data_IF_260830202554
#
_entry.id   IF_260830202554
#
_cell.length_a   1.000
_cell.length_b   1.000
_cell.length_c   1.000
_cell.angle_alpha   90.00
_cell.angle_beta   90.00
_cell.angle_gamma   90.00
#
_symmetry.space_group_name_H-M   'P 1'
#
loop_
_entity.id
_entity.type
_entity.pdbx_description
1 polymer ?
#
# COMPACT_ATOMS: atom_id res chain seq x y z
N UNK A 1 -33.76 24.66 -20.84
CA UNK A 1 -32.31 24.93 -21.14
C UNK A 1 -31.91 23.83 -22.23
N UNK A 2 -30.36 23.86 -22.61
CA UNK A 2 -30.01 23.14 -23.34
C UNK A 2 -28.98 22.25 -22.53
N UNK A 3 -28.55 20.94 -22.05
CA UNK A 3 -27.98 20.67 -20.98
C UNK A 3 -26.37 20.47 -21.50
N UNK A 4 -25.46 21.21 -21.09
CA UNK A 4 -23.89 20.79 -21.44
C UNK A 4 -23.52 19.62 -20.86
N UNK A 5 -22.21 19.33 -21.47
CA UNK A 5 -21.58 18.37 -20.73
C UNK A 5 -20.44 18.87 -19.54
N UNK A 6 -21.51 18.14 -18.01
CA UNK A 6 -20.77 18.15 -17.08
C UNK A 6 -19.89 17.41 -17.14
N UNK A 7 -19.30 16.58 -18.17
CA UNK A 7 -18.56 14.87 -17.36
C UNK A 7 -16.87 15.97 -17.50
N UNK A 8 -16.12 15.03 -16.48
CA UNK A 8 -14.87 15.90 -15.96
C UNK A 8 -14.56 17.04 -14.89
N UNK A 9 -16.07 17.90 -14.78
CA UNK A 9 -16.47 18.83 -14.25
C UNK A 9 -16.66 18.60 -12.65
N UNK A 10 -16.44 19.32 -11.76
CA UNK A 10 -16.38 18.84 -10.11
C UNK A 10 -17.99 18.77 -9.97
N UNK A 11 -18.16 17.68 -9.51
CA UNK A 11 -19.85 17.57 -8.75
C UNK A 11 -20.56 18.67 -8.28
N UNK A 12 -19.95 18.98 -7.36
CA UNK A 12 -20.60 20.30 -5.93
C UNK A 12 -20.58 21.67 -6.75
N UNK A 13 -19.60 21.62 -7.62
CA UNK A 13 -19.61 22.83 -8.34
C UNK A 13 -21.01 23.17 -9.59
N UNK A 14 -20.59 21.96 -10.50
CA UNK A 14 -22.21 21.82 -11.18
C UNK A 14 -23.40 21.76 -10.74
N UNK A 15 -23.40 20.72 -9.78
CA UNK A 15 -25.01 20.92 -8.94
C UNK A 15 -25.32 22.02 -8.51
N UNK A 16 -24.19 23.09 -7.81
CA UNK A 16 -25.14 24.36 -7.38
C UNK A 16 -24.78 25.60 -8.60
N UNK A 17 -24.50 25.67 -9.62
CA UNK A 17 -24.68 25.79 -10.45
C UNK A 17 -25.97 25.44 -11.56
N UNK A 18 -26.51 24.60 -11.58
CA UNK A 18 -27.86 24.21 -12.23
C UNK A 18 -28.73 24.36 -11.28
N UNK A 19 -28.73 24.55 -9.26
CA UNK A 19 -29.28 25.36 -8.54
C UNK A 19 -29.56 26.78 -8.90
N UNK A 20 -28.31 27.52 -9.13
CA UNK A 20 -28.69 28.86 -9.89
C UNK A 20 -29.41 29.14 -11.17
N UNK A 21 -29.53 27.73 -11.37
CA UNK A 21 -30.32 28.05 -13.09
C UNK A 21 -31.97 27.71 -12.76
N UNK A 22 -31.83 27.03 -11.35
CA UNK A 22 -33.50 27.27 -11.36
C UNK A 22 -33.90 25.63 -10.94
N UNK A 23 -33.10 25.09 -10.81
CA UNK A 23 -33.03 23.74 -10.88
C UNK A 23 -33.76 23.33 -9.62
N UNK A 24 -34.50 22.66 -9.23
CA UNK A 24 -34.57 21.84 -8.16
C UNK A 24 -33.97 20.97 -7.60
N UNK A 25 -33.31 21.38 -6.52
CA UNK A 25 -31.94 20.52 -5.77
C UNK A 25 -32.12 19.03 -5.86
N UNK A 26 -34.16 18.80 -5.43
CA UNK A 26 -34.13 17.36 -4.54
C UNK A 26 -34.46 16.55 -6.40
N UNK A 27 -34.14 17.14 -7.43
CA UNK A 27 -34.31 16.36 -9.17
C UNK A 27 -32.52 16.37 -9.53
N UNK A 28 -31.64 16.79 -8.50
CA UNK A 28 -30.31 16.04 -8.61
C UNK A 28 -29.71 15.30 -8.00
N UNK A 29 -29.51 14.02 -9.13
CA UNK A 29 -29.02 12.78 -7.57
C UNK A 29 -27.99 12.70 -8.51
N UNK A 30 -27.07 11.70 -7.29
CA UNK A 30 -25.61 11.53 -7.94
C UNK A 30 -25.36 9.70 -7.30
N UNK A 31 -24.94 9.16 -8.13
CA UNK A 31 -24.90 7.86 -7.80
C UNK A 31 -22.84 8.12 -8.19
N UNK A 32 -22.01 6.94 -7.31
CA UNK A 32 -20.73 6.86 -7.17
C UNK A 32 -20.34 5.43 -7.65
N UNK A 33 -18.98 5.97 -8.45
CA UNK A 33 -18.40 4.50 -8.86
C UNK A 33 -16.65 4.93 -9.09
N UNK A 34 -15.96 3.77 -8.80
CA UNK A 34 -14.86 4.25 -9.48
C UNK A 34 -14.35 4.21 -10.26
N UNK A 35 -13.11 5.17 -10.71
CA UNK A 35 -12.26 5.49 -12.01
C UNK A 35 -11.00 6.04 -12.12
N UNK A 36 -10.35 5.00 -12.69
CA UNK A 36 -8.81 5.21 -13.02
C UNK A 36 -8.10 6.32 -14.04
N UNK A 37 -9.22 7.07 -14.85
CA UNK A 37 -9.02 8.30 -15.56
C UNK A 37 -9.69 9.60 -15.14
N UNK A 38 -10.76 9.07 -14.28
CA UNK A 38 -11.78 10.53 -13.82
C UNK A 38 -11.24 10.82 -12.51
N UNK A 39 -10.77 12.65 -11.73
CA UNK A 39 -10.24 12.22 -10.53
C UNK A 39 -11.42 12.34 -9.64
N UNK A 40 -11.23 12.06 -7.82
CA UNK A 40 -12.15 12.26 -7.15
C UNK A 40 -12.97 13.36 -6.95
N UNK A 41 -14.59 13.05 -7.26
CA UNK A 41 -15.21 14.24 -7.15
C UNK A 41 -15.78 14.71 -8.17
N UNK A 42 -15.31 14.52 -9.13
CA UNK A 42 -15.75 14.69 -10.99
C UNK A 42 -16.95 14.11 -11.63
N UNK A 43 -17.47 14.11 -12.42
CA UNK A 43 -18.50 13.43 -12.83
C UNK A 43 -17.61 12.95 -13.90
N UNK A 44 -18.17 11.12 -14.05
CA UNK A 44 -18.04 10.12 -15.04
C UNK A 44 -19.09 10.37 -16.36
N UNK A 45 -20.10 10.33 -15.58
CA UNK A 45 -21.48 10.63 -16.82
C UNK A 45 -23.01 11.30 -15.98
N UNK A 46 -23.55 11.70 -17.12
CA UNK A 46 -24.40 12.14 -17.07
C UNK A 46 -25.81 12.03 -17.47
N UNK A 47 -26.89 11.80 -16.76
CA UNK A 47 -28.25 11.77 -17.75
C UNK A 47 -29.36 12.84 -17.15
N UNK A 48 -29.72 13.37 -18.06
CA UNK A 48 -29.69 13.38 -19.37
C UNK A 48 -28.52 13.64 -20.04
N UNK A 49 -27.95 13.59 -21.28
CA UNK A 49 -26.84 13.39 -22.13
C UNK A 49 -26.72 15.09 -22.25
N UNK A 50 -25.59 14.98 -22.66
CA UNK A 50 -24.93 16.78 -23.25
C UNK A 50 -25.73 16.72 -24.48
N UNK A 51 -26.11 17.77 -24.55
CA UNK A 51 -27.33 18.31 -25.73
C UNK A 51 -28.66 18.36 -25.56
N UNK A 52 -29.07 17.49 -24.55
CA UNK A 52 -30.57 17.24 -24.52
C UNK A 52 -31.19 18.64 -23.81
N UNK A 53 -32.37 18.87 -24.29
CA UNK A 53 -33.37 19.81 -23.44
C UNK A 53 -34.13 19.56 -22.54
N UNK A 54 -33.95 20.51 -21.67
CA UNK A 54 -33.96 20.25 -19.89
C UNK A 54 -34.83 21.25 -19.34
N UNK A 55 -35.98 21.13 -18.30
CA UNK A 55 -37.00 22.05 -17.80
C UNK A 55 -36.15 21.82 -16.08
N UNK A 56 -36.46 22.94 -15.55
CA UNK A 56 -35.76 23.04 -14.50
C UNK A 56 -36.65 21.74 -13.48
N UNK A 57 -37.79 20.97 -13.92
CA UNK A 57 -38.16 19.72 -13.05
C UNK A 57 -37.33 18.32 -13.89
N UNK A 58 -36.61 18.44 -14.68
CA UNK A 58 -35.94 17.77 -15.17
C UNK A 58 -35.03 16.44 -13.85
N UNK A 59 -35.67 15.59 -13.88
CA UNK A 59 -34.33 14.33 -12.72
C UNK A 59 -32.92 14.58 -13.83
N UNK A 60 -31.78 15.01 -13.01
CA UNK A 60 -30.73 14.98 -13.51
C UNK A 60 -30.01 14.26 -12.32
N UNK A 61 -29.36 12.97 -12.77
CA UNK A 61 -28.50 12.01 -12.26
C UNK A 61 -26.97 12.08 -13.28
N UNK A 62 -26.00 12.13 -11.79
CA UNK A 62 -24.74 12.11 -12.30
C UNK A 62 -24.03 10.90 -12.03
N UNK A 63 -23.05 10.32 -12.34
CA UNK A 63 -22.38 9.55 -11.48
C UNK A 63 -20.97 9.99 -11.28
N UNK A 64 -20.72 10.00 -10.52
CA UNK A 64 -19.29 10.78 -9.71
C UNK A 64 -18.18 10.11 -9.25
N UNK A 65 -17.31 10.25 -9.68
CA UNK A 65 -15.99 9.38 -9.68
C UNK A 65 -15.22 9.60 -8.16
N UNK A 66 -15.10 8.17 -7.50
CA UNK A 66 -14.79 8.17 -5.74
C UNK A 66 -12.90 7.94 -6.16
N UNK A 67 -12.30 8.13 -7.16
CA UNK A 67 -11.19 8.15 -7.76
C UNK A 67 -10.59 6.41 -8.10
N UNK A 68 -9.17 5.79 -7.86
CA UNK A 68 -9.17 4.78 -8.31
C UNK A 68 -9.44 3.90 -7.46
N UNK A 69 -9.65 2.52 -7.45
CA UNK A 69 -9.98 1.61 -7.02
C UNK A 69 -9.40 1.22 -5.77
N UNK A 70 -9.05 0.95 -4.68
CA UNK A 70 -8.57 0.48 -3.97
C UNK A 70 -7.92 -1.22 -4.13
N UNK A 71 -6.40 -0.80 -3.68
CA UNK A 71 -5.97 -2.50 -4.02
C UNK A 71 -5.53 -2.87 -2.66
N UNK A 72 -5.07 -3.95 -2.00
CA UNK A 72 -4.52 -4.51 -1.06
C UNK A 72 -3.25 -4.52 -1.48
N UNK A 73 -2.06 -4.19 -0.83
CA UNK A 73 -0.96 -4.11 -1.07
C UNK A 73 -0.33 -5.24 -0.65
N UNK A 74 0.76 -5.18 -1.46
CA UNK A 74 1.66 -6.26 -0.29
C UNK A 74 2.27 -5.94 1.31
N UNK A 75 1.74 -6.82 2.10
CA UNK A 75 1.99 -6.68 3.44
C UNK A 75 2.95 -7.52 4.20
N UNK A 76 3.48 -8.53 2.93
CA UNK A 76 4.72 -9.23 3.63
C UNK A 76 5.91 -8.77 4.68
N UNK A 77 6.69 -8.92 5.63
CA UNK A 77 7.31 -8.53 5.98
C UNK A 77 7.05 -7.64 7.33
N UNK A 78 5.59 -7.02 7.28
CA UNK A 78 5.26 -6.58 8.69
C UNK A 78 4.73 -7.87 9.60
N UNK A 79 4.87 -6.69 10.83
CA UNK A 79 4.53 -7.53 12.07
C UNK A 79 2.50 -7.68 11.77
N UNK A 80 2.29 -8.32 13.47
CA UNK A 80 0.58 -7.95 13.27
C UNK A 80 0.01 -7.37 13.86
N UNK A 81 1.14 -6.77 14.38
CA UNK A 81 0.35 -5.03 14.84
C UNK A 81 0.23 -3.98 13.31
N UNK A 82 1.13 -3.87 12.79
CA UNK A 82 1.28 -3.15 11.24
C UNK A 82 0.09 -3.66 10.27
N UNK A 83 0.32 -4.82 10.07
CA UNK A 83 -0.58 -5.72 9.42
C UNK A 83 -2.27 -5.12 10.02
N UNK A 84 -2.84 -5.38 11.32
CA UNK A 84 -3.94 -4.75 11.68
C UNK A 84 -4.24 -3.41 11.41
N UNK A 85 -3.13 -2.48 11.47
CA UNK A 85 -3.25 -1.45 11.08
C UNK A 85 -3.69 -0.39 9.70
N UNK A 86 -2.68 -1.49 8.85
CA UNK A 86 -3.33 -1.31 7.67
C UNK A 86 -4.49 -1.92 7.23
N UNK A 87 -4.80 -3.25 7.60
CA UNK A 87 -6.01 -3.81 7.22
C UNK A 87 -7.26 -2.55 7.28
N UNK A 88 -7.32 -2.26 8.99
CA UNK A 88 -8.27 -1.00 9.42
C UNK A 88 -8.13 -0.26 8.28
N UNK A 89 -6.94 0.93 7.90
CA UNK A 89 -6.92 2.19 7.34
C UNK A 89 -8.09 1.51 5.91
N UNK A 90 -7.73 0.51 5.37
CA UNK A 90 -8.00 0.10 4.06
C UNK A 90 -9.56 -0.17 3.80
N UNK A 91 -10.18 -0.13 5.27
CA UNK A 91 -11.78 -0.58 5.48
C UNK A 91 -11.75 -2.18 5.14
N UNK A 92 -11.04 -2.72 5.11
CA UNK A 92 -10.56 -4.47 5.39
C UNK A 92 -10.58 -5.02 6.95
N UNK A 93 -11.71 -6.14 6.81
CA UNK A 93 -11.85 -6.83 8.09
C UNK A 93 -10.60 -7.78 8.03
N UNK A 94 -9.78 -7.86 9.49
CA UNK A 94 -8.77 -8.79 9.87
C UNK A 94 -9.47 -10.03 10.38
N UNK A 95 -9.38 -11.20 10.24
CA UNK A 95 -9.73 -12.15 10.47
C UNK A 95 -8.37 -12.75 11.28
N UNK A 96 -8.37 -12.41 12.39
CA UNK A 96 -7.53 -12.93 13.58
C UNK A 96 -7.44 -14.85 13.62
N UNK A 97 -7.62 -15.77 12.37
CA UNK A 97 -7.26 -17.25 12.51
C UNK A 97 -6.00 -17.23 12.35
N UNK A 98 -4.98 -17.28 12.86
CA UNK A 98 -3.44 -17.05 12.70
C UNK A 98 -3.08 -17.86 12.24
N UNK A 99 -2.99 -18.69 10.76
CA UNK A 99 -2.90 -19.19 9.96
C UNK A 99 -1.58 -19.06 9.96
N UNK A 100 -0.30 -19.87 10.23
CA UNK A 100 1.37 -19.81 10.19
C UNK A 100 1.78 -20.69 9.66
N UNK A 101 2.75 -20.77 8.75
CA UNK A 101 3.62 -21.31 8.15
C UNK A 101 5.09 -21.13 8.08
N UNK A 102 6.13 -22.35 8.04
CA UNK A 102 7.49 -22.58 8.21
C UNK A 102 7.53 -20.98 6.80
N UNK A 103 8.72 -20.42 7.06
CA UNK A 103 9.46 -19.85 6.00
C UNK A 103 10.83 -19.31 6.63
N UNK A 104 11.81 -19.96 5.47
CA UNK A 104 13.54 -19.46 5.41
C UNK A 104 13.62 -18.37 4.86
N UNK A 105 12.24 -17.28 4.71
CA UNK A 105 12.80 -15.63 4.13
C UNK A 105 12.55 -14.90 4.62
N UNK A 106 11.28 -15.24 5.48
CA UNK A 106 10.43 -14.43 6.36
C UNK A 106 10.79 -15.03 7.41
N UNK A 107 11.38 -13.63 8.77
CA UNK A 107 11.49 -13.57 10.11
C UNK A 107 10.48 -13.96 10.84
N UNK A 108 9.94 -14.85 11.96
CA UNK A 108 9.10 -15.36 12.75
C UNK A 108 8.50 -14.48 13.09
N UNK A 109 7.13 -14.76 12.77
CA UNK A 109 6.01 -13.29 13.70
C UNK A 109 5.81 -12.21 12.68
N UNK A 110 6.22 -12.51 11.56
CA UNK A 110 6.09 -11.64 10.49
C UNK A 110 4.87 -12.68 9.40
N UNK A 111 4.49 -11.17 8.57
CA UNK A 111 3.61 -11.52 7.51
C UNK A 111 4.34 -12.15 6.30
N UNK A 112 3.99 -13.75 5.97
CA UNK A 112 4.68 -14.11 5.05
C UNK A 112 3.37 -13.62 3.62
N UNK A 113 2.51 -13.64 3.63
CA UNK A 113 1.42 -12.93 2.83
C UNK A 113 0.13 -12.83 2.95
N UNK A 114 -0.96 -12.85 2.70
CA UNK A 114 -2.42 -12.48 2.46
C UNK A 114 -2.81 -13.31 1.44
N UNK A 115 -4.32 -13.70 2.27
CA UNK A 115 -5.50 -14.04 1.17
C UNK A 115 -6.45 -13.62 1.53
N UNK A 116 -6.94 -12.74 0.29
CA UNK A 116 -6.70 -12.57 -0.84
C UNK A 116 -5.22 -11.93 -0.77
N UNK A 117 -4.60 -11.80 -1.58
CA UNK A 117 -3.34 -11.09 -2.22
C UNK A 117 -3.46 -10.29 -2.71
N UNK A 118 -1.92 -9.90 -2.30
CA UNK A 118 -1.79 -8.01 -2.95
C UNK A 118 -2.09 -8.30 -4.63
N UNK A 119 -2.78 -6.62 -4.26
CA UNK A 119 -3.15 -6.45 -5.89
C UNK A 119 -4.95 -6.69 -5.96
N UNK A 120 -5.10 -7.34 -4.87
CA UNK A 120 -6.84 -7.65 -4.80
C UNK A 120 -7.26 -6.50 -4.42
N UNK A 121 -8.82 -6.17 -5.72
CA UNK A 121 -10.00 -4.90 -5.15
C UNK A 121 -10.13 -5.19 -3.46
N UNK A 122 -9.94 -3.66 -2.73
CA UNK A 122 -10.30 -4.23 -1.40
C UNK A 122 -12.36 -3.60 -1.66
N UNK A 123 -13.40 -4.40 -0.96
CA UNK A 123 -14.33 -4.29 -0.41
C UNK A 123 -14.50 -3.55 0.48
N UNK A 124 -15.39 -2.67 0.75
CA UNK A 124 -15.70 -2.92 2.33
C UNK A 124 -16.20 -3.45 2.70
N UNK A 125 -15.78 -3.96 4.31
CA UNK A 125 -15.75 -5.52 4.64
C UNK A 125 -15.31 -6.82 4.52
N UNK A 126 -14.42 -6.31 3.50
CA UNK A 126 -13.17 -7.67 2.61
C UNK A 126 -13.26 -8.46 4.21
N UNK A 127 -12.81 -9.41 4.09
CA UNK A 127 -12.32 -10.20 5.22
C UNK A 127 -10.63 -10.40 4.47
N UNK A 128 -9.68 -10.48 4.88
CA UNK A 128 -8.64 -10.86 4.74
C UNK A 128 -7.85 -11.30 5.77
N UNK A 129 -7.46 -12.93 5.59
CA UNK A 129 -6.29 -13.53 6.55
C UNK A 129 -5.38 -13.39 6.11
N UNK A 130 -4.51 -13.69 6.80
CA UNK A 130 -3.23 -12.79 7.05
C UNK A 130 -2.33 -14.26 7.39
N UNK A 131 -1.09 -14.22 6.76
CA UNK A 131 -0.40 -15.98 7.13
C UNK A 131 0.95 -15.16 7.74
N UNK A 132 1.33 -15.88 8.99
CA UNK A 132 2.61 -15.52 9.63
C UNK A 132 3.58 -16.26 9.59
N UNK A 133 4.56 -16.18 9.61
CA UNK A 133 6.00 -16.75 9.62
C UNK A 133 6.07 -17.27 10.59
N UNK A 134 6.75 -19.08 11.07
CA UNK A 134 6.71 -19.75 12.57
C UNK A 134 8.73 -19.56 12.59
N UNK A 135 9.11 -19.03 11.62
CA UNK A 135 10.64 -19.00 11.27
C UNK A 135 10.96 -20.14 10.14
N UNK A 136 12.30 -20.58 10.17
CA UNK A 136 12.79 -21.70 9.57
C UNK A 136 12.65 -22.94 9.76
N UNK A 137 11.85 -23.78 8.84
CA UNK A 137 11.46 -25.36 9.20
C UNK A 137 12.39 -26.16 9.92
N UNK A 138 12.39 -26.41 11.26
CA UNK A 138 13.19 -27.25 12.27
C UNK A 138 13.64 -28.57 11.11
N UNK A 139 12.64 -29.01 10.25
CA UNK A 139 12.60 -30.52 9.48
C UNK A 139 14.07 -30.26 8.66
N UNK A 140 14.38 -29.42 7.97
CA UNK A 140 15.46 -28.80 6.90
C UNK A 140 17.03 -28.68 7.38
N UNK A 141 16.67 -28.30 8.44
CA UNK A 141 18.36 -27.38 9.77
C UNK A 141 18.81 -29.38 9.81
N UNK A 142 18.05 -30.64 9.36
CA UNK A 142 18.49 -32.02 9.87
C UNK A 142 19.01 -32.54 8.98
N UNK A 143 19.54 -32.49 7.75
CA UNK A 143 19.65 -32.25 6.77
C UNK A 143 21.45 -33.00 6.64
N UNK A 144 22.05 -31.76 7.66
CA UNK A 144 24.09 -31.84 7.09
C UNK A 144 24.65 -32.13 8.53
N UNK A 145 24.55 -33.35 8.61
CA UNK A 145 25.49 -33.98 9.87
C UNK A 145 25.51 -35.36 10.02
N UNK A 146 25.95 -35.80 8.76
CA UNK A 146 26.13 -37.49 9.07
C UNK A 146 27.50 -37.93 7.59
N UNK A 147 28.25 -38.30 7.97
CA UNK A 147 29.70 -38.83 7.15
C UNK A 147 30.53 -38.11 7.14
N UNK A 148 31.64 -37.98 7.93
CA UNK A 148 32.47 -39.25 8.20
C UNK A 148 33.31 -39.57 8.86
N UNK A 149 33.73 -39.95 9.42
CA UNK A 149 34.71 -40.70 10.52
C UNK A 149 35.79 -41.54 10.15
N UNK A 150 36.69 -40.90 9.87
CA UNK A 150 38.35 -42.09 10.01
C UNK A 150 39.44 -41.33 9.76
N UNK A 151 40.42 -40.82 10.89
CA UNK A 151 41.56 -41.49 11.12
C UNK A 151 42.93 -40.35 10.76
N UNK A 152 43.19 -40.53 12.25
CA UNK A 152 44.98 -40.23 12.04
C UNK A 152 45.70 -39.27 11.79
N UNK A 153 46.54 -38.99 12.58
CA UNK A 153 47.59 -38.72 12.91
C UNK A 153 48.79 -38.23 12.65
N UNK A 154 49.14 -37.29 13.96
CA UNK A 154 50.26 -36.59 14.01
C UNK A 154 51.38 -35.34 13.52
N UNK A 155 51.64 -34.72 14.21
CA UNK A 155 53.22 -34.49 14.24
C UNK A 155 53.49 -33.06 13.70
N UNK A 156 53.62 -31.88 14.93
CA UNK A 156 54.66 -31.47 14.91
C UNK A 156 55.34 -30.43 14.47
N UNK A 157 55.27 -29.12 15.36
CA UNK A 157 56.17 -28.48 15.69
C UNK A 157 56.36 -26.62 14.76
N UNK A 158 55.93 -25.41 15.35
CA UNK A 158 57.19 -24.82 16.10
C UNK A 158 57.48 -24.01 14.81
N UNK A 159 57.55 -22.67 14.95
CA UNK A 159 57.95 -21.97 15.61
C UNK A 159 57.78 -20.30 15.35
N UNK A 160 57.61 -19.36 16.17
CA UNK A 160 58.14 -17.83 16.59
C UNK A 160 58.15 -16.72 15.16
N UNK A 161 58.04 -15.87 15.49
CA UNK A 161 57.78 -14.50 16.17
C UNK A 161 58.32 -13.55 14.83
N UNK A 162 57.62 -12.66 14.84
CA UNK A 162 57.81 -11.15 15.69
C UNK A 162 57.90 -10.14 14.88
N UNK A 163 56.19 -9.29 15.76
CA UNK A 163 56.82 -8.10 15.45
C UNK A 163 56.72 -6.81 14.46
N UNK A 164 56.15 -5.93 14.95
CA UNK A 164 56.16 -4.38 15.23
C UNK A 164 55.30 -3.92 13.66
N UNK A 165 55.01 -2.82 14.13
CA UNK A 165 54.45 -1.76 14.41
C UNK A 165 54.51 -0.35 13.44
N UNK A 166 54.21 0.28 13.28
CA UNK A 166 53.57 1.73 13.41
C UNK A 166 52.60 2.28 12.29
N UNK A 167 52.14 2.84 12.66
CA UNK A 167 51.90 4.54 13.19
C UNK A 167 51.41 5.40 12.23
N UNK A 168 50.21 6.15 12.72
CA UNK A 168 50.09 7.32 12.51
C UNK A 168 49.42 7.65 10.55
N UNK A 169 48.35 9.02 10.65
CA UNK A 169 48.15 9.90 11.48
C UNK A 169 47.16 10.40 10.19
N UNK A 170 45.86 10.98 11.07
CA UNK A 170 45.71 12.58 11.39
C UNK A 170 45.72 13.28 10.35
N UNK A 171 44.37 13.54 10.04
CA UNK A 171 44.00 15.46 10.01
C UNK A 171 42.53 15.78 9.22
N UNK A 172 41.57 15.78 9.53
CA UNK A 172 40.79 17.12 9.82
C UNK A 172 40.34 18.16 9.10
N UNK A 173 39.51 18.64 9.02
CA UNK A 173 39.32 19.83 8.86
C UNK A 173 38.09 19.86 8.48
N UNK A 174 36.44 19.97 8.50
CA UNK A 174 36.14 21.34 8.97
C UNK A 174 36.08 22.78 7.94
N UNK A 175 34.95 23.07 7.62
CA UNK A 175 34.12 24.24 7.64
C UNK A 175 32.70 24.40 7.20
N UNK A 176 32.19 24.56 8.11
CA UNK A 176 30.82 25.30 8.26
C UNK A 176 30.52 27.01 7.34
N UNK A 177 29.79 27.39 6.90
CA UNK A 177 29.68 29.07 6.97
C UNK A 177 27.84 28.62 5.98
N UNK A 178 27.08 29.44 6.95
CA UNK A 178 26.01 30.48 7.21
C UNK A 178 25.93 31.69 6.02
N UNK A 179 24.63 31.38 6.42
CA UNK A 179 24.09 32.81 5.88
C UNK A 179 23.48 33.27 5.08
N UNK A 180 22.21 34.02 5.13
CA UNK A 180 21.63 34.88 5.02
C UNK A 180 20.76 35.58 3.60
N UNK A 181 19.53 35.40 3.61
CA UNK A 181 18.85 36.48 4.37
C UNK A 181 18.20 37.76 3.58
N UNK A 182 17.15 37.86 3.14
CA UNK A 182 16.54 39.73 3.00
C UNK A 182 16.04 39.51 1.18
N UNK A 183 14.62 39.57 1.37
CA UNK A 183 14.08 40.51 0.70
C UNK A 183 13.31 40.08 -0.38
#
# INVERSE_FOLDING_TARGET
MTLSSXVGENYETVRNWLVTQGFNINNISATYDYSDTVPSGSIISQDPASGEVVAEETYINFVVSQGTEPKLNDISGYTKSEAQSYLASVGAEYIGHETSEYSNTVDKDKVIRTVPGAGTTITKGMVVNVIYSKGPDPASSSSEKDSSDSSSSSSSSSSTSNSSKEESSSSTSSSASTSESSK
#
